data_IF_205587783848
#
_entry.id   IF_205587783848
#
_cell.length_a   1.000
_cell.length_b   1.000
_cell.length_c   1.000
_cell.angle_alpha   90.00
_cell.angle_beta   90.00
_cell.angle_gamma   90.00
#
_symmetry.space_group_name_H-M   'P 1'
#
loop_
_entity.id
_entity.type
_entity.pdbx_description
1 polymer ?
#
# COMPACT_ATOMS: atom_id res chain seq x y z
N UNK A 1 8.44 -1.35 4.25
CA UNK A 1 9.20 -0.77 4.88
C UNK A 1 8.06 0.19 6.34
N UNK A 2 7.73 0.92 6.07
CA UNK A 2 7.67 2.01 6.88
C UNK A 2 6.57 1.39 8.00
N UNK A 3 5.40 0.89 7.74
CA UNK A 3 4.17 -0.16 8.23
C UNK A 3 5.10 -1.00 9.26
N UNK A 4 5.60 -2.14 8.74
CA UNK A 4 6.38 -2.82 9.56
C UNK A 4 7.25 -2.13 10.45
N UNK A 5 8.35 -1.23 10.44
CA UNK A 5 9.14 0.12 10.87
C UNK A 5 7.96 -0.10 12.36
N UNK A 6 7.14 0.94 12.05
CA UNK A 6 5.71 1.71 13.07
C UNK A 6 5.54 0.48 13.25
N UNK A 7 5.39 -0.80 13.25
CA UNK A 7 4.49 -2.27 13.67
C UNK A 7 5.43 -2.28 15.18
N UNK A 8 7.04 -2.57 14.85
CA UNK A 8 7.93 -3.00 15.55
C UNK A 8 8.45 -1.45 16.53
N UNK A 9 8.25 -0.43 16.35
CA UNK A 9 8.53 0.35 17.26
C UNK A 9 7.27 0.58 18.11
N UNK A 10 5.74 0.12 17.95
CA UNK A 10 4.67 0.19 19.01
C UNK A 10 4.87 -1.69 19.45
N UNK A 11 5.72 -2.07 19.61
CA UNK A 11 5.66 -3.64 20.08
C UNK A 11 5.03 -5.04 19.75
N UNK A 12 4.60 -4.16 18.49
CA UNK A 12 3.68 -5.42 17.81
C UNK A 12 4.16 -6.76 17.57
N UNK A 13 3.90 -7.86 17.64
CA UNK A 13 4.44 -9.22 17.13
C UNK A 13 4.24 -9.79 16.25
N UNK A 14 2.97 -9.41 15.03
CA UNK A 14 2.72 -9.61 13.98
C UNK A 14 2.62 -8.41 13.12
N UNK A 15 2.79 -8.70 11.22
CA UNK A 15 1.96 -7.83 10.86
C UNK A 15 0.83 -8.79 10.05
N UNK A 16 -0.16 -8.25 9.58
CA UNK A 16 -1.32 -8.89 8.77
C UNK A 16 -1.55 -8.01 7.63
N UNK A 17 -1.81 -8.61 6.67
CA UNK A 17 -2.40 -7.71 4.92
C UNK A 17 -3.25 -8.75 4.25
N UNK A 18 -4.27 -8.48 3.51
CA UNK A 18 -5.17 -9.09 3.16
C UNK A 18 -4.61 -8.57 1.10
N UNK A 19 -3.87 -9.92 0.70
CA UNK A 19 -2.94 -9.33 -0.89
C UNK A 19 -2.89 -10.71 -1.71
N UNK A 20 -2.76 -10.53 -2.41
CA UNK A 20 -2.41 -12.24 -3.07
C UNK A 20 -1.39 -11.31 -4.22
N UNK A 21 -0.87 -10.02 -3.95
CA UNK A 21 0.79 -9.53 -4.52
C UNK A 21 1.46 -8.28 -4.22
N UNK A 22 2.00 -7.45 -4.82
CA UNK A 22 3.10 -7.15 -4.09
C UNK A 22 3.15 -6.64 -2.65
N UNK A 23 2.24 -6.10 -2.00
CA UNK A 23 1.46 -5.98 -0.53
C UNK A 23 2.32 -7.01 0.24
N UNK A 24 1.67 -8.43 -0.28
CA UNK A 24 2.01 -9.47 0.89
C UNK A 24 3.71 -9.75 0.64
N UNK A 25 4.40 -10.02 -0.96
CA UNK A 25 5.71 -10.11 -0.50
C UNK A 25 6.60 -9.13 -0.27
N UNK A 26 6.05 -7.76 -0.18
CA UNK A 26 6.93 -6.36 0.76
C UNK A 26 6.76 -6.79 2.40
N UNK A 27 5.41 -7.10 2.82
CA UNK A 27 5.22 -7.36 4.32
C UNK A 27 6.08 -8.52 4.67
N UNK A 28 5.80 -9.53 3.69
CA UNK A 28 6.70 -10.98 3.91
C UNK A 28 8.19 -10.23 4.42
N UNK A 29 8.86 -10.31 3.41
CA UNK A 29 10.26 -9.28 3.13
C UNK A 29 10.89 -8.76 4.75
N UNK A 30 9.83 -7.44 4.95
CA UNK A 30 10.40 -6.82 5.64
C UNK A 30 10.07 -7.20 7.06
N UNK A 31 8.66 -8.02 7.40
CA UNK A 31 8.56 -8.08 8.61
C UNK A 31 9.37 -9.88 8.84
N UNK A 32 9.84 -10.91 7.83
CA UNK A 32 11.27 -11.46 8.00
C UNK A 32 12.47 -10.31 8.60
N UNK A 33 12.55 -9.34 7.99
CA UNK A 33 13.64 -8.80 8.37
C UNK A 33 14.11 -8.18 9.77
N UNK A 34 12.67 -7.86 10.02
CA UNK A 34 12.05 -7.53 11.32
C UNK A 34 12.04 -8.25 12.24
N UNK A 35 12.04 -9.78 11.97
CA UNK A 35 12.22 -10.33 13.41
C UNK A 35 10.32 -10.38 13.70
N UNK A 36 9.62 -10.08 13.09
CA UNK A 36 8.08 -10.68 13.51
C UNK A 36 7.56 -11.50 12.34
N UNK A 37 6.26 -12.03 12.74
CA UNK A 37 5.39 -12.65 11.83
C UNK A 37 4.21 -11.59 11.11
N UNK A 38 4.69 -12.49 9.99
CA UNK A 38 3.75 -12.14 8.70
C UNK A 38 2.60 -12.87 8.28
N UNK A 39 1.39 -12.41 8.75
CA UNK A 39 0.15 -13.27 8.11
C UNK A 39 -0.40 -12.91 6.60
N UNK A 40 -0.79 -13.66 6.21
CA UNK A 40 -1.21 -13.07 4.51
C UNK A 40 -2.89 -13.74 4.40
N UNK A 41 -3.62 -13.16 4.41
CA UNK A 41 -5.24 -13.21 3.98
C UNK A 41 -5.77 -13.59 2.64
N UNK A 42 -5.90 -14.48 1.89
CA UNK A 42 -6.40 -14.38 0.52
C UNK A 42 -7.48 -15.25 0.69
N UNK A 43 -8.47 -14.77 -0.67
CA UNK A 43 -9.51 -15.45 -0.82
C UNK A 43 -9.56 -17.26 -1.24
N UNK A 44 -9.68 -18.51 -0.97
CA UNK A 44 -9.63 -19.25 -1.50
C UNK A 44 -10.27 -20.06 -3.11
N UNK A 45 -9.43 -20.41 -3.48
CA UNK A 45 -9.09 -20.54 -5.22
C UNK A 45 -8.75 -19.87 -6.39
N UNK A 46 -8.39 -18.62 -5.62
CA UNK A 46 -8.32 -17.43 -6.83
C UNK A 46 -6.75 -16.88 -6.39
N UNK A 47 -5.86 -17.89 -6.68
CA UNK A 47 -4.09 -17.24 -6.84
C UNK A 47 -3.36 -18.12 -7.52
N UNK A 48 -2.93 -17.24 -7.99
CA UNK A 48 -1.90 -17.18 -8.68
C UNK A 48 -0.52 -16.91 -7.85
N UNK A 49 -0.36 -18.41 -8.05
CA UNK A 49 0.74 -19.14 -7.02
C UNK A 49 2.38 -18.53 -7.20
N UNK A 50 2.64 -18.09 -8.84
CA UNK A 50 3.76 -17.21 -8.93
C UNK A 50 3.72 -16.11 -7.76
N UNK A 51 2.76 -14.80 -7.77
CA UNK A 51 2.56 -13.87 -7.03
C UNK A 51 2.90 -14.16 -5.14
N UNK A 52 2.34 -15.46 -5.08
CA UNK A 52 2.22 -15.99 -3.68
C UNK A 52 3.95 -16.12 -3.00
N UNK A 53 4.37 -17.09 -4.31
CA UNK A 53 5.68 -17.55 -3.44
C UNK A 53 6.37 -16.95 -3.26
N UNK A 54 6.99 -15.35 -3.32
CA UNK A 54 7.46 -14.21 -2.69
C UNK A 54 7.03 -13.97 -1.53
N UNK A 55 5.90 -14.12 -0.74
CA UNK A 55 5.61 -14.09 0.27
C UNK A 55 5.66 -15.29 1.41
N UNK A 56 6.04 -16.40 0.50
CA UNK A 56 5.91 -17.62 1.30
C UNK A 56 7.50 -17.83 1.05
N UNK A 57 8.48 -17.49 -0.09
CA UNK A 57 10.06 -17.79 0.20
C UNK A 57 10.36 -16.79 1.52
N UNK A 58 9.51 -15.94 1.74
CA UNK A 58 10.01 -14.86 3.15
C UNK A 58 9.48 -15.45 4.23
N UNK A 59 8.92 -16.70 4.54
CA UNK A 59 8.50 -17.26 5.34
C UNK A 59 6.89 -16.73 6.45
N UNK A 60 5.98 -16.00 5.20
CA UNK A 60 4.78 -15.81 5.65
C UNK A 60 3.61 -16.72 5.72
N UNK A 61 2.97 -16.84 6.91
CA UNK A 61 1.94 -17.28 7.05
C UNK A 61 0.58 -17.28 5.81
N UNK A 62 0.05 -17.96 5.11
CA UNK A 62 -0.67 -17.91 4.00
C UNK A 62 -1.92 -18.37 4.80
N UNK A 63 -2.96 -17.54 4.58
CA UNK A 63 -4.47 -18.09 5.46
C UNK A 63 -5.57 -17.67 4.53
N UNK A 64 -6.27 -18.94 3.81
CA UNK A 64 -7.15 -19.05 3.12
C UNK A 64 -8.44 -18.58 3.77
N UNK A 65 -9.13 -18.00 3.18
CA UNK A 65 -10.50 -17.36 3.60
C UNK A 65 -11.45 -17.86 2.69
N UNK A 66 -12.47 -18.65 3.11
CA UNK A 66 -13.71 -19.08 2.51
C UNK A 66 -14.48 -17.72 1.98
N UNK A 67 -14.67 -17.22 0.68
CA UNK A 67 -14.84 -15.69 0.58
C UNK A 67 -14.26 -14.84 -0.79
N UNK A 68 -14.26 -13.50 -0.82
CA UNK A 68 -13.68 -12.96 -1.90
C UNK A 68 -12.54 -11.96 -1.14
N UNK A 69 -11.93 -10.97 -1.76
CA UNK A 69 -11.02 -10.33 -1.19
C UNK A 69 -11.35 -9.32 -0.27
N UNK A 70 -13.09 -8.62 -0.16
CA UNK A 70 -13.55 -7.70 0.68
C UNK A 70 -13.94 -8.42 2.40
N UNK A 71 -13.84 -9.57 1.85
CA UNK A 71 -14.53 -10.69 3.46
C UNK A 71 -12.82 -10.71 4.10
N UNK A 72 -11.53 -11.06 3.13
CA UNK A 72 -10.07 -11.44 3.64
C UNK A 72 -10.21 -9.64 4.64
N UNK A 73 -10.31 -8.50 3.69
CA UNK A 73 -9.84 -7.72 4.29
C UNK A 73 -10.82 -7.04 5.28
N UNK A 74 -12.01 -7.07 5.47
CA UNK A 74 -13.25 -7.01 6.43
C UNK A 74 -12.14 -8.24 7.46
N UNK A 75 -12.21 -9.43 7.87
CA UNK A 75 -11.39 -10.02 8.56
C UNK A 75 -10.25 -9.60 9.28
N UNK A 76 -9.54 -8.95 8.21
CA UNK A 76 -7.91 -8.43 8.97
C UNK A 76 -8.30 -7.49 9.60
N UNK A 77 -9.30 -6.58 8.92
CA UNK A 77 -9.76 -4.97 10.22
C UNK A 77 -10.08 -5.73 11.30
N UNK A 78 -10.95 -6.92 11.61
CA UNK A 78 -11.62 -7.17 12.54
C UNK A 78 -10.50 -8.19 13.34
N UNK A 79 -9.54 -8.36 13.22
CA UNK A 79 -8.52 -9.05 13.26
C UNK A 79 -7.46 -8.28 14.37
N UNK A 80 -7.31 -7.46 13.08
CA UNK A 80 -6.55 -5.87 14.35
C UNK A 80 -7.52 -5.27 15.35
N UNK A 81 -8.32 -4.96 15.21
CA UNK A 81 -8.95 -4.25 16.10
C UNK A 81 -9.15 -5.21 17.47
N UNK A 82 -9.19 -6.45 17.19
CA UNK A 82 -9.81 -7.50 18.61
C UNK A 82 -7.75 -7.47 19.01
N UNK A 83 -7.38 -7.77 18.32
CA UNK A 83 -5.71 -8.30 19.09
C UNK A 83 -4.70 -7.10 18.89
N UNK A 84 -5.04 -5.89 19.83
CA UNK A 84 -3.60 -5.04 19.67
C UNK A 84 -1.83 -4.80 19.03
N UNK A 85 -1.43 -6.52 19.51
CA UNK A 85 -0.73 -7.45 19.07
C UNK A 85 -0.30 -7.54 17.74
N UNK A 86 -1.49 -7.38 16.72
CA UNK A 86 -1.40 -7.08 15.51
C UNK A 86 -1.68 -6.01 14.40
N UNK A 87 -0.54 -5.69 13.67
CA UNK A 87 -1.01 -4.31 12.96
C UNK A 87 -1.63 -4.46 11.69
N UNK A 88 -2.41 -4.08 10.93
CA UNK A 88 -2.79 -3.81 9.38
C UNK A 88 -1.76 -3.07 8.89
N UNK A 89 -1.42 -3.86 7.23
CA UNK A 89 -0.36 -3.52 6.42
C UNK A 89 -0.79 -2.77 5.25
N UNK A 90 -2.30 -3.16 4.96
CA UNK A 90 -3.36 -2.92 3.87
C UNK A 90 -3.36 -0.96 3.84
N UNK A 91 -3.17 -0.42 2.36
CA UNK A 91 -3.43 0.64 2.04
C UNK A 91 -4.35 1.50 2.70
N UNK A 92 -5.06 1.15 3.96
CA UNK A 92 -5.67 1.84 5.33
C UNK A 92 -4.55 2.10 6.08
N UNK A 93 -3.25 1.86 6.15
CA UNK A 93 -2.66 2.08 7.20
C UNK A 93 -1.77 3.50 6.84
N UNK A 94 -2.20 4.50 7.59
CA UNK A 94 -1.38 6.15 6.97
C UNK A 94 0.00 6.01 6.84
N UNK A 95 0.40 5.10 7.76
CA UNK A 95 2.20 5.29 7.89
C UNK A 95 2.62 4.81 6.08
N UNK A 96 1.79 4.05 5.83
CA UNK A 96 2.33 3.68 4.29
C UNK A 96 2.33 5.28 3.63
N UNK A 97 2.05 6.45 3.82
CA UNK A 97 2.01 7.42 2.59
C UNK A 97 3.72 7.77 3.31
N UNK A 98 4.12 7.68 4.35
CA UNK A 98 5.60 8.25 5.10
C UNK A 98 6.15 7.57 4.25
N UNK A 99 5.68 6.19 3.61
CA UNK A 99 7.09 5.74 2.86
C UNK A 99 6.94 5.62 1.50
N UNK A 100 5.74 6.01 1.16
CA UNK A 100 5.74 6.09 -0.69
C UNK A 100 5.70 7.51 -0.89
N UNK A 101 5.90 8.78 -0.10
CA UNK A 101 6.17 9.99 -0.61
C UNK A 101 7.75 9.75 -1.02
N UNK A 102 8.86 9.57 -0.59
CA UNK A 102 10.12 9.09 -1.01
C UNK A 102 9.99 9.07 -2.37
N UNK A 103 9.48 8.48 -2.99
CA UNK A 103 9.08 8.01 -4.74
C UNK A 103 9.10 9.80 -5.05
N UNK A 104 8.62 10.81 -4.46
CA UNK A 104 8.61 12.31 -5.49
C UNK A 104 10.15 12.49 -5.08
N UNK A 105 10.64 12.23 -3.87
CA UNK A 105 12.12 12.84 -3.59
C UNK A 105 12.94 12.82 -4.55
N UNK A 106 12.90 11.05 -4.61
CA UNK A 106 13.45 10.23 -5.60
C UNK A 106 13.67 11.08 -6.75
N UNK A 107 12.18 11.54 -7.30
CA UNK A 107 12.12 11.84 -8.93
C UNK A 107 12.88 13.27 -8.63
N UNK A 108 12.55 13.87 -7.72
CA UNK A 108 13.16 15.33 -7.71
C UNK A 108 14.82 15.09 -7.88
N UNK A 109 15.57 14.32 -6.60
CA UNK A 109 16.91 13.87 -6.57
C UNK A 109 17.54 14.03 -8.29
N UNK A 110 17.22 12.86 -9.06
CA UNK A 110 17.19 12.58 -10.12
C UNK A 110 17.23 13.60 -11.38
N UNK A 111 16.12 14.21 -10.89
CA UNK A 111 15.89 15.42 -12.13
C UNK A 111 16.51 16.91 -12.19
N UNK A 112 16.90 16.88 -10.96
CA UNK A 112 17.41 18.10 -10.39
C UNK A 112 16.45 19.14 -10.06
N UNK A 113 15.21 19.30 -10.47
CA UNK A 113 13.85 19.87 -10.40
C UNK A 113 12.56 19.23 -9.96
N UNK A 114 11.59 19.60 -10.24
CA UNK A 114 9.94 19.25 -10.55
C UNK A 114 9.82 19.20 -11.52
N UNK A 115 8.77 17.93 -12.18
CA UNK A 115 8.49 17.74 -13.51
C UNK A 115 6.88 19.06 -13.22
N UNK A 116 7.09 19.47 -14.62
CA UNK A 116 5.88 20.33 -14.87
C UNK A 116 4.31 19.04 -14.81
N UNK A 117 4.77 17.91 -14.75
CA UNK A 117 3.79 17.41 -14.86
C UNK A 117 4.11 15.79 -13.74
N UNK A 118 3.53 15.24 -13.12
CA UNK A 118 3.57 13.99 -12.63
C UNK A 118 1.80 13.00 -12.80
N UNK A 119 2.44 12.56 -14.05
CA UNK A 119 0.96 11.32 -14.58
C UNK A 119 0.94 10.32 -13.99
N UNK A 120 0.11 9.51 -13.24
CA UNK A 120 0.19 8.24 -13.28
C UNK A 120 -1.32 7.48 -12.49
N UNK A 121 -1.19 6.71 -12.72
CA UNK A 121 -2.57 5.47 -12.67
C UNK A 121 -3.00 5.68 -11.04
N UNK A 122 -4.27 5.48 -10.71
CA UNK A 122 -4.76 6.14 -9.91
C UNK A 122 -5.68 5.17 -9.09
N UNK A 123 -5.79 3.65 -8.12
CA UNK A 123 -6.80 3.07 -7.51
C UNK A 123 -7.87 3.78 -6.51
N UNK A 124 -7.17 3.70 -5.37
CA UNK A 124 -7.36 4.36 -3.87
C UNK A 124 -6.72 5.16 -3.64
N UNK A 125 -6.28 6.15 -4.62
CA UNK A 125 -5.29 7.50 -4.37
C UNK A 125 -4.32 7.32 -3.19
N UNK A 126 -3.50 6.17 -2.93
CA UNK A 126 -3.02 6.66 -2.07
C UNK A 126 -1.69 6.70 -2.72
N UNK A 127 -0.98 6.71 -3.62
CA UNK A 127 0.47 6.81 -4.45
C UNK A 127 0.26 8.37 -4.80
N UNK A 128 -1.16 8.30 -5.38
CA UNK A 128 -1.24 10.25 -5.91
C UNK A 128 -0.84 11.33 -4.38
N UNK A 129 -1.46 10.54 -3.42
CA UNK A 129 -1.49 11.58 -2.08
C UNK A 129 -0.14 11.69 -1.69
N UNK A 130 0.51 10.27 -1.49
CA UNK A 130 2.22 9.98 -0.75
C UNK A 130 2.87 11.20 -1.58
N UNK A 131 2.37 10.86 -3.20
CA UNK A 131 3.66 11.97 -4.04
C UNK A 131 3.67 13.26 -3.92
N UNK A 132 2.27 13.44 -3.74
CA UNK A 132 2.06 15.17 -3.73
C UNK A 132 2.34 15.60 -1.93
N UNK A 133 2.11 14.58 -1.08
CA UNK A 133 2.74 14.96 -0.05
C UNK A 133 4.39 15.13 -0.12
N UNK A 134 5.34 14.16 -0.57
CA UNK A 134 6.94 14.78 -1.18
C UNK A 134 7.00 15.68 -1.54
N UNK A 135 6.26 16.27 -2.85
CA UNK A 135 6.76 17.40 -3.37
C UNK A 135 5.78 18.44 -2.41
N UNK A 136 4.93 18.48 -2.02
CA UNK A 136 5.05 19.45 -0.93
C UNK A 136 6.12 19.52 -0.05
N UNK A 137 6.37 18.58 0.76
CA UNK A 137 7.42 18.58 1.40
C UNK A 137 8.68 19.33 1.01
N UNK A 138 9.23 18.93 -0.09
CA UNK A 138 10.61 19.30 -0.89
C UNK A 138 10.07 20.82 -1.05
N UNK A 139 9.12 21.42 -1.72
CA UNK A 139 9.13 22.51 -1.92
C UNK A 139 8.53 23.28 -0.44
N UNK A 140 8.46 22.87 0.21
CA UNK A 140 8.12 23.61 1.63
C UNK A 140 9.66 23.81 2.22
N UNK A 141 10.31 23.18 1.93
CA UNK A 141 12.20 22.65 2.36
C UNK A 141 12.64 23.20 2.19
N UNK A 142 12.43 24.32 0.43
CA UNK A 142 13.46 24.81 0.22
C UNK A 142 14.14 24.14 -1.17
N UNK A 143 13.85 22.99 -0.95
CA UNK A 143 14.63 21.77 -2.17
C UNK A 143 14.19 22.34 -3.21
N UNK A 144 13.13 22.39 -4.22
CA UNK A 144 12.50 22.66 -5.27
C UNK A 144 11.65 23.95 -5.51
N UNK A 145 11.72 25.00 -6.38
CA UNK A 145 11.06 26.40 -6.95
C UNK A 145 9.52 25.91 -6.93
N UNK A 146 9.11 25.00 -7.68
CA UNK A 146 7.92 24.43 -7.80
C UNK A 146 6.90 23.53 -7.30
N UNK A 147 5.93 23.24 -7.35
CA UNK A 147 5.04 22.00 -7.66
C UNK A 147 4.19 21.36 -9.06
N UNK A 148 4.92 20.49 -9.08
CA UNK A 148 4.09 19.39 -10.36
C UNK A 148 2.67 19.46 -10.06
N UNK A 149 2.33 19.70 -11.58
CA UNK A 149 0.53 19.19 -11.44
C UNK A 149 0.40 17.75 -11.64
N UNK A 150 -0.71 17.06 -10.96
CA UNK A 150 -0.89 15.95 -10.50
C UNK A 150 -1.79 15.65 -11.31
N UNK A 151 -1.20 14.59 -12.60
CA UNK A 151 -2.26 13.80 -13.86
C UNK A 151 -3.08 12.52 -13.07
N UNK A 152 -4.06 12.16 -12.40
CA UNK A 152 -4.62 11.06 -11.83
C UNK A 152 -5.07 10.35 -13.28
N UNK A 153 -4.91 9.21 -13.55
CA UNK A 153 -5.90 8.08 -14.67
C UNK A 153 -6.98 7.24 -13.62
N UNK A 154 -7.78 6.98 -14.13
CA UNK A 154 -8.51 5.91 -13.59
C UNK A 154 -9.19 4.77 -14.81
N UNK A 155 -9.08 3.43 -14.15
CA UNK A 155 -9.80 2.88 -15.27
C UNK A 155 -11.34 3.29 -15.84
N UNK A 156 -11.79 3.17 -17.07
CA UNK A 156 -13.00 3.71 -17.11
C UNK A 156 -14.65 2.54 -16.35
N UNK A 157 -13.80 1.75 -15.79
CA UNK A 157 -14.66 0.63 -15.12
C UNK A 157 -14.11 1.06 -13.59
N UNK A 158 -13.55 2.02 -13.45
CA UNK A 158 -12.97 1.71 -11.99
C UNK A 158 -12.81 3.41 -11.51
N UNK A 159 -13.50 4.62 -11.77
CA UNK A 159 -13.13 5.84 -12.03
C UNK A 159 -13.91 6.66 -11.08
N UNK A 160 -14.18 6.13 -9.67
CA UNK A 160 -14.82 6.84 -8.85
C UNK A 160 -14.75 8.67 -8.53
N UNK A 161 -13.36 9.09 -8.75
CA UNK A 161 -12.96 10.02 -8.51
C UNK A 161 -13.47 11.13 -9.61
N UNK A 162 -13.93 10.54 -11.33
CA UNK A 162 -14.21 11.03 -12.43
C UNK A 162 -15.44 11.65 -11.91
N UNK A 163 -15.71 10.31 -11.82
CA UNK A 163 -17.57 9.98 -11.95
C UNK A 163 -18.30 11.19 -10.22
N UNK A 164 -16.96 11.33 -9.28
CA UNK A 164 -17.37 11.75 -8.18
C UNK A 164 -18.89 11.16 -7.32
N UNK A 165 -18.35 10.02 -7.31
CA UNK A 165 -19.28 8.98 -6.63
C UNK A 165 -18.43 7.48 -6.57
N UNK A 166 -18.72 6.44 -5.46
CA UNK A 166 -18.51 5.15 -5.58
C UNK A 166 -18.84 4.02 -6.79
N UNK A 167 -17.85 3.31 -7.08
CA UNK A 167 -18.37 2.52 -8.42
C UNK A 167 -18.78 0.97 -7.52
N UNK A 168 -19.57 0.77 -7.40
CA UNK A 168 -20.22 -0.87 -6.69
C UNK A 168 -19.68 -2.33 -7.26
N UNK A 169 -19.55 -1.93 -8.36
CA UNK A 169 -18.48 -3.45 -9.25
C UNK A 169 -17.58 -2.76 -10.36
N UNK A 170 -16.14 -2.20 -9.00
CA UNK A 170 -15.45 -1.78 -10.21
C UNK A 170 -14.86 -2.64 -11.29
N UNK A 171 -14.37 -2.36 -12.39
CA UNK A 171 -13.90 -3.25 -13.37
C UNK A 171 -12.45 -2.89 -14.25
N UNK A 172 -11.34 -3.19 -13.05
CA UNK A 172 -10.41 -2.98 -13.47
C UNK A 172 -9.44 -3.88 -14.20
N UNK A 173 -8.98 -3.49 -15.22
CA UNK A 173 -8.06 -4.54 -16.29
C UNK A 173 -7.03 -5.31 -15.79
#
# INVERSE_FOLDING_TARGET
AMAVTGAVARGQKAVLCASTGNTSASAAAYAARAGITCAVLIPQGKIAMGKLAQAVMHGAKIIQIDGNFDDCLELARKLTADYPTISLVNSVNPVRIEGQKTAAFEIVDALGFAPDVHALPVGNAGNITAYWKGYTEYHRDGVMDTLPRMLGTQAAGAAPLVLGHPVSKPETL
#
